data_IF_682831976960
#
_entry.id   IF_682831976960
#
_cell.length_a   1.000
_cell.length_b   1.000
_cell.length_c   1.000
_cell.angle_alpha   90.00
_cell.angle_beta   90.00
_cell.angle_gamma   90.00
#
_symmetry.space_group_name_H-M   'P 1'
#
loop_
_entity.id
_entity.type
_entity.pdbx_description
1 polymer ?
#
# COMPACT_ATOMS: atom_id res chain seq x y z
N UNK A 1 0.86 -3.58 -23.87
CA UNK A 1 0.32 -3.07 -22.67
C UNK A 1 1.59 -2.50 -21.88
N UNK A 2 1.65 -0.77 -21.83
CA UNK A 2 1.96 0.02 -21.38
C UNK A 2 2.38 -0.35 -20.25
N UNK A 3 3.37 -0.26 -19.23
CA UNK A 3 3.06 -0.24 -17.71
C UNK A 3 4.20 0.83 -17.76
N UNK A 4 3.34 1.79 -16.12
CA UNK A 4 4.78 2.58 -15.92
C UNK A 4 6.62 1.91 -15.40
N UNK A 5 7.73 2.68 -16.00
CA UNK A 5 8.71 2.37 -15.48
C UNK A 5 9.04 2.55 -14.04
N UNK A 6 8.29 3.03 -13.39
CA UNK A 6 8.50 3.54 -12.28
C UNK A 6 7.29 4.02 -11.33
N UNK A 7 7.82 3.05 -10.06
CA UNK A 7 6.23 2.94 -9.24
C UNK A 7 5.78 4.26 -8.66
N UNK A 8 6.44 5.38 -8.34
CA UNK A 8 6.10 7.06 -8.15
C UNK A 8 5.18 7.28 -9.48
N UNK A 9 4.87 6.69 -10.72
CA UNK A 9 4.59 7.64 -11.47
C UNK A 9 2.73 6.70 -11.35
N UNK A 10 2.85 5.69 -10.50
CA UNK A 10 1.32 4.98 -10.25
C UNK A 10 1.49 3.83 -9.35
N UNK A 11 0.65 3.63 -8.44
CA UNK A 11 0.62 2.70 -7.62
C UNK A 11 0.28 1.74 -7.26
N UNK A 12 0.96 0.57 -6.60
CA UNK A 12 0.77 -0.54 -7.07
C UNK A 12 -0.03 -1.41 -7.06
N UNK A 13 -1.45 -0.64 -6.30
CA UNK A 13 -2.83 -0.74 -6.55
C UNK A 13 -3.33 -0.66 -8.17
N UNK A 14 -3.26 -0.04 -9.02
CA UNK A 14 -3.66 0.32 -9.90
C UNK A 14 -2.52 -0.62 -11.14
N UNK A 15 -1.67 -0.56 -10.43
CA UNK A 15 -0.74 -1.49 -11.68
C UNK A 15 -1.29 -2.79 -11.41
N UNK A 16 -1.38 -3.28 -10.34
CA UNK A 16 -1.68 -4.84 -10.29
C UNK A 16 -3.43 -5.08 -10.52
N UNK A 17 -4.46 -4.09 -10.62
CA UNK A 17 -5.94 -3.53 -11.30
C UNK A 17 -5.57 -4.12 -12.92
N UNK A 18 -4.28 -2.96 -13.16
CA UNK A 18 -4.52 -3.54 -14.57
C UNK A 18 -4.01 -4.29 -15.19
N UNK A 19 -3.11 -5.09 -14.26
CA UNK A 19 -2.43 -6.15 -14.67
C UNK A 19 -3.75 -7.95 -14.45
N UNK A 20 -4.74 -7.03 -13.76
CA UNK A 20 -5.69 -8.39 -13.60
C UNK A 20 -6.84 -7.72 -15.05
N UNK A 21 -6.84 -7.00 -14.96
CA UNK A 21 -8.13 -6.21 -16.41
C UNK A 21 -7.28 -7.24 -17.60
N UNK A 22 -6.35 -7.38 -17.90
CA UNK A 22 -5.26 -7.79 -18.62
C UNK A 22 -4.81 -9.26 -18.43
N UNK A 23 -5.70 -10.20 -17.93
CA UNK A 23 -5.57 -11.01 -17.25
C UNK A 23 -3.48 -11.44 -17.28
N UNK A 24 -3.19 -10.87 -16.93
CA UNK A 24 -1.35 -10.79 -17.31
C UNK A 24 -1.01 -11.88 -16.73
N UNK A 25 0.19 -12.75 -17.48
CA UNK A 25 0.79 -14.09 -16.56
C UNK A 25 2.15 -13.95 -17.15
N UNK A 26 2.55 -13.65 -15.51
CA UNK A 26 3.78 -13.67 -15.84
C UNK A 26 4.16 -12.79 -14.11
N UNK A 27 5.78 -12.25 -14.03
CA UNK A 27 6.30 -11.88 -13.07
C UNK A 27 6.58 -10.45 -13.11
N UNK A 28 5.76 -9.55 -12.01
CA UNK A 28 6.37 -8.10 -11.40
C UNK A 28 7.43 -8.36 -10.42
N UNK A 29 8.38 -7.21 -11.16
CA UNK A 29 9.66 -7.22 -10.49
C UNK A 29 9.71 -5.23 -9.73
N UNK A 30 9.60 -5.20 -8.17
CA UNK A 30 10.02 -4.06 -8.23
C UNK A 30 11.46 -4.01 -7.58
N UNK A 31 12.26 -3.23 -7.70
CA UNK A 31 13.46 -2.89 -7.62
C UNK A 31 14.10 -1.64 -7.02
N UNK A 32 14.15 -1.68 -5.45
CA UNK A 32 14.32 -0.60 -4.98
C UNK A 32 16.19 -0.83 -5.00
N UNK A 33 17.34 0.24 -4.61
CA UNK A 33 18.34 0.66 -4.62
C UNK A 33 19.06 -0.77 -3.83
N UNK A 34 18.30 -1.55 -2.92
CA UNK A 34 18.97 -1.90 -1.87
C UNK A 34 18.18 -3.31 -1.89
N UNK A 35 17.02 -3.56 -2.46
CA UNK A 35 16.05 -4.16 -2.41
C UNK A 35 15.30 -5.00 -3.53
N UNK A 36 15.09 -5.75 -3.77
CA UNK A 36 13.94 -6.50 -4.97
C UNK A 36 12.94 -7.20 -4.66
N UNK A 37 11.84 -7.17 -5.50
CA UNK A 37 10.54 -7.57 -4.53
C UNK A 37 9.88 -8.80 -5.74
N UNK A 38 9.30 -9.65 -6.19
CA UNK A 38 8.75 -10.16 -6.86
C UNK A 38 7.18 -10.26 -6.47
N UNK A 39 6.15 -9.97 -7.55
CA UNK A 39 4.91 -10.48 -7.59
C UNK A 39 4.73 -11.33 -8.98
N UNK A 40 4.04 -12.60 -8.62
CA UNK A 40 3.75 -13.66 -9.33
C UNK A 40 2.65 -13.97 -9.43
N UNK A 41 2.60 -13.60 -11.06
CA UNK A 41 0.93 -13.91 -11.14
C UNK A 41 0.33 -14.72 -12.49
N UNK A 42 -0.72 -15.00 -12.18
CA UNK A 42 -1.64 -15.88 -13.09
C UNK A 42 -2.97 -15.91 -13.31
N UNK A 43 -3.05 -15.16 -14.57
CA UNK A 43 -4.48 -14.81 -15.37
C UNK A 43 -5.00 -13.36 -14.42
N UNK A 44 -3.59 -12.49 -14.21
CA UNK A 44 -3.84 -11.20 -13.55
C UNK A 44 -4.18 -11.87 -11.79
N UNK A 45 -4.26 -12.50 -11.76
CA UNK A 45 -4.17 -13.22 -10.12
C UNK A 45 -3.01 -13.25 -9.27
N UNK A 46 -2.77 -12.83 -8.36
CA UNK A 46 -1.27 -12.80 -7.29
C UNK A 46 -1.35 -14.22 -7.09
N UNK A 47 0.16 -14.89 -7.42
CA UNK A 47 0.44 -16.59 -6.86
C UNK A 47 0.87 -16.54 -5.69
N UNK A 48 2.40 -15.79 -6.21
CA UNK A 48 3.39 -15.55 -4.76
C UNK A 48 3.71 -14.02 -4.85
N UNK A 49 4.36 -13.61 -3.67
CA UNK A 49 5.13 -12.61 -3.38
C UNK A 49 6.49 -12.94 -2.56
N UNK A 50 7.59 -12.51 -2.82
CA UNK A 50 8.64 -12.82 -2.80
C UNK A 50 8.92 -11.27 -2.06
N UNK A 51 9.66 -11.35 -1.18
CA UNK A 51 10.28 -9.50 -0.91
C UNK A 51 11.52 -9.96 0.10
N UNK A 52 12.39 -9.23 -0.30
CA UNK A 52 13.99 -9.37 -0.05
C UNK A 52 14.36 -9.41 1.46
N UNK A 53 13.20 -8.88 2.10
CA UNK A 53 12.91 -8.91 3.47
C UNK A 53 12.59 -10.28 4.45
N UNK A 54 13.63 -10.68 4.93
CA UNK A 54 13.14 -12.20 5.92
C UNK A 54 12.13 -12.27 6.61
N UNK A 55 11.31 -11.07 6.98
CA UNK A 55 9.76 -10.87 7.20
C UNK A 55 9.17 -12.06 7.20
N UNK A 56 8.15 -12.58 7.96
CA UNK A 56 7.03 -13.16 7.76
C UNK A 56 7.21 -14.55 6.91
N UNK A 57 8.11 -15.74 7.74
CA UNK A 57 8.50 -16.51 7.33
C UNK A 57 7.25 -17.62 7.41
N UNK A 58 7.25 -18.63 6.45
CA UNK A 58 6.13 -19.69 7.35
C UNK A 58 6.40 -20.49 8.78
N UNK A 59 7.54 -20.65 8.95
CA UNK A 59 7.52 -21.20 10.17
C UNK A 59 7.16 -19.68 11.22
N UNK A 60 7.73 -18.89 11.30
CA UNK A 60 7.50 -18.11 12.14
C UNK A 60 5.87 -17.97 12.35
N UNK A 61 5.06 -17.69 11.50
CA UNK A 61 3.68 -17.82 11.09
C UNK A 61 3.00 -19.03 11.87
N UNK A 62 3.40 -19.99 11.99
CA UNK A 62 3.17 -21.47 11.94
C UNK A 62 3.24 -21.60 13.70
N UNK A 63 4.38 -20.76 14.26
CA UNK A 63 5.04 -21.08 15.39
C UNK A 63 3.72 -19.64 16.18
N UNK A 64 3.60 -18.46 15.76
CA UNK A 64 2.88 -17.17 16.30
C UNK A 64 1.24 -17.97 16.59
N UNK A 65 1.17 -19.01 15.32
CA UNK A 65 -0.42 -19.52 15.80
C UNK A 65 -0.57 -20.35 16.25
N UNK A 66 0.65 -20.92 17.16
CA UNK A 66 0.63 -22.10 17.66
C UNK A 66 0.74 -23.59 17.47
N UNK A 67 0.49 -23.63 16.22
CA UNK A 67 0.25 -24.25 15.49
C UNK A 67 1.76 -25.46 15.03
N UNK A 68 3.02 -24.86 15.28
CA UNK A 68 4.17 -25.89 15.35
C UNK A 68 4.80 -25.16 16.59
N UNK A 69 5.97 -26.08 16.66
CA UNK A 69 6.73 -25.47 18.17
C UNK A 69 8.12 -25.09 17.03
N UNK A 70 8.90 -24.40 17.66
CA UNK A 70 10.08 -23.34 16.93
C UNK A 70 11.42 -24.56 16.50
N UNK A 71 11.16 -25.36 17.72
CA UNK A 71 12.78 -26.28 17.52
C UNK A 71 11.99 -27.46 16.34
N UNK A 72 10.65 -27.85 16.12
CA UNK A 72 10.37 -28.55 15.22
C UNK A 72 10.79 -28.04 14.05
N UNK A 73 10.25 -26.64 14.22
CA UNK A 73 10.52 -25.70 12.23
C UNK A 73 12.03 -25.48 12.24
N UNK A 74 12.31 -25.01 13.05
CA UNK A 74 13.58 -24.83 12.76
C UNK A 74 14.76 -26.38 12.04
N UNK A 75 14.31 -27.45 12.75
CA UNK A 75 15.07 -28.78 12.33
C UNK A 75 14.14 -29.09 10.76
N UNK A 76 13.09 -29.29 10.46
CA UNK A 76 12.54 -29.40 9.76
C UNK A 76 13.33 -28.05 8.43
N UNK A 77 13.70 -27.12 8.35
CA UNK A 77 14.41 -26.21 7.67
C UNK A 77 15.68 -26.38 7.44
N UNK A 78 16.57 -26.75 8.65
CA UNK A 78 17.94 -27.28 8.33
C UNK A 78 17.59 -28.42 7.21
N UNK A 79 17.16 -29.77 7.54
CA UNK A 79 16.35 -30.70 6.65
C UNK A 79 16.54 -30.34 5.42
N UNK A 80 15.57 -29.41 5.22
CA UNK A 80 14.87 -29.31 3.84
C UNK A 80 15.72 -28.33 2.85
N UNK A 81 16.79 -27.40 3.59
CA UNK A 81 18.13 -26.94 3.02
C UNK A 81 18.89 -28.21 2.76
N UNK A 82 18.93 -29.21 3.50
CA UNK A 82 20.28 -30.02 2.90
C UNK A 82 19.54 -31.06 1.80
N UNK A 83 18.62 -31.08 1.48
CA UNK A 83 17.82 -31.64 0.28
C UNK A 83 16.98 -30.35 -0.81
N UNK A 84 17.54 -29.73 -0.63
CA UNK A 84 17.26 -28.66 -1.36
C UNK A 84 15.55 -28.59 -1.82
N UNK A 85 14.61 -28.79 -0.43
CA UNK A 85 13.09 -28.63 -0.51
C UNK A 85 12.75 -27.65 -0.29
N UNK A 86 11.52 -27.73 0.20
CA UNK A 86 11.23 -26.32 1.40
C UNK A 86 10.39 -26.60 2.16
N UNK A 87 10.74 -26.18 3.14
CA UNK A 87 10.45 -26.45 4.70
C UNK A 87 9.29 -26.67 5.13
N UNK A 88 8.16 -26.18 4.20
CA UNK A 88 6.26 -26.17 4.35
C UNK A 88 6.26 -27.87 3.80
N UNK A 89 6.97 -28.06 3.07
CA UNK A 89 6.97 -29.89 2.42
C UNK A 89 7.07 -30.45 3.35
N UNK A 90 7.84 -30.54 3.79
CA UNK A 90 8.89 -31.46 5.28
C UNK A 90 7.89 -30.97 6.25
N UNK A 91 7.58 -29.93 6.79
CA UNK A 91 6.72 -30.07 8.10
C UNK A 91 5.53 -30.83 7.51
N UNK A 92 5.19 -30.98 6.21
CA UNK A 92 3.77 -31.65 6.26
C UNK A 92 4.05 -33.32 6.15
N UNK A 93 5.25 -33.59 5.65
CA UNK A 93 6.00 -35.03 5.42
C UNK A 93 6.25 -35.76 6.68
N UNK A 94 6.34 -34.75 8.28
CA UNK A 94 6.54 -35.29 9.17
C UNK A 94 5.31 -35.23 10.17
N UNK A 95 4.47 -34.88 9.65
CA UNK A 95 2.90 -34.65 10.08
C UNK A 95 2.98 -33.58 11.27
N UNK A 96 3.66 -32.54 11.36
CA UNK A 96 3.91 -31.43 12.22
C UNK A 96 3.25 -30.43 11.76
N UNK A 97 2.46 -30.56 10.93
CA UNK A 97 1.46 -29.28 10.61
C UNK A 97 0.73 -30.22 9.22
N UNK A 98 -0.77 -29.79 8.91
CA UNK A 98 -1.19 -30.77 7.88
C UNK A 98 -1.38 -29.71 6.92
N UNK A 99 -1.61 -30.13 5.50
CA UNK A 99 -2.21 -29.58 4.61
C UNK A 99 -2.66 -28.27 4.57
N UNK A 100 -3.73 -28.27 5.19
CA UNK A 100 -4.64 -26.40 5.07
C UNK A 100 -3.88 -25.94 6.09
N UNK A 101 -3.15 -26.63 7.23
CA UNK A 101 -2.25 -25.01 8.06
C UNK A 101 -1.59 -24.92 7.69
N UNK A 102 -1.00 -25.65 6.89
CA UNK A 102 0.20 -25.18 5.77
C UNK A 102 -0.30 -23.64 4.86
N UNK A 103 -1.25 -24.57 3.95
CA UNK A 103 -1.61 -23.59 2.94
C UNK A 103 -2.51 -22.13 3.23
N UNK A 104 -3.19 -22.03 4.67
CA UNK A 104 -3.83 -21.45 5.31
C UNK A 104 -2.60 -20.22 5.84
N UNK A 105 -1.39 -20.89 6.29
CA UNK A 105 -0.20 -20.00 6.73
C UNK A 105 0.48 -19.31 5.49
N UNK A 106 0.66 -19.90 4.47
CA UNK A 106 1.05 -19.74 2.92
C UNK A 106 0.18 -18.90 2.77
N UNK A 107 -0.93 -18.87 2.44
CA UNK A 107 -1.91 -17.67 2.44
C UNK A 107 -1.93 -16.19 3.17
N UNK A 108 -1.54 -16.28 4.61
CA UNK A 108 -1.38 -15.21 5.02
C UNK A 108 -0.10 -14.86 4.85
N UNK A 109 0.95 -15.63 5.25
CA UNK A 109 2.37 -15.15 4.43
C UNK A 109 2.42 -14.09 2.92
N UNK A 110 1.80 -14.57 2.19
CA UNK A 110 1.60 -14.10 0.54
C UNK A 110 0.55 -12.77 1.15
N UNK A 111 -0.18 -12.74 1.83
CA UNK A 111 -1.19 -11.54 2.26
C UNK A 111 -0.55 -10.08 2.93
N UNK A 112 0.41 -10.44 4.00
CA UNK A 112 1.26 -9.39 4.69
C UNK A 112 2.15 -9.20 3.70
N UNK A 113 2.99 -9.83 2.88
CA UNK A 113 4.14 -9.70 2.07
C UNK A 113 3.90 -8.50 0.95
N UNK A 114 2.97 -9.33 0.47
CA UNK A 114 1.55 -7.83 -0.31
C UNK A 114 1.20 -6.73 0.51
N UNK A 115 1.33 -6.83 1.55
CA UNK A 115 0.87 -5.37 1.96
C UNK A 115 1.32 -4.86 1.94
N UNK A 116 3.33 -5.23 2.92
CA UNK A 116 4.42 -4.48 3.05
C UNK A 116 4.88 -3.70 2.04
N UNK A 117 4.62 -4.33 0.42
CA UNK A 117 4.74 -3.91 -0.95
C UNK A 117 3.77 -2.25 -1.13
N UNK A 118 2.71 -1.97 -0.58
CA UNK A 118 1.83 -1.03 -0.68
C UNK A 118 3.13 -0.13 0.18
N UNK A 119 3.56 -0.21 1.01
CA UNK A 119 4.37 1.09 1.51
C UNK A 119 5.57 1.25 0.74
N UNK A 120 6.12 0.84 -0.38
CA UNK A 120 7.54 0.84 -0.95
C UNK A 120 6.63 2.33 -1.93
N UNK A 121 7.33 3.32 -1.75
CA UNK A 121 7.22 4.62 -2.50
C UNK A 121 7.87 5.05 -3.64
N UNK A 122 8.91 4.23 -4.06
CA UNK A 122 9.61 3.96 -5.10
C UNK A 122 10.37 3.08 -5.66
N UNK A 123 10.15 2.41 -6.80
CA UNK A 123 10.85 1.45 -7.31
C UNK A 123 11.26 1.73 -8.88
N UNK A 124 12.01 0.92 -9.57
CA UNK A 124 11.82 0.44 -11.22
C UNK A 124 11.25 -1.08 -10.87
N UNK A 125 10.21 -0.31 -12.22
CA UNK A 125 9.15 -1.68 -12.33
C UNK A 125 9.62 -2.16 -13.71
N UNK A 126 9.80 -3.60 -13.66
CA UNK A 126 10.23 -4.45 -14.48
C UNK A 126 8.97 -5.94 -14.65
N UNK A 127 8.06 -5.93 -16.04
CA UNK A 127 7.46 -6.96 -15.85
C UNK A 127 7.75 -7.84 -16.62
N UNK A 128 8.09 -9.30 -16.58
CA UNK A 128 8.51 -10.29 -17.20
C UNK A 128 7.04 -11.56 -17.22
N UNK A 129 6.57 -11.15 -18.91
CA UNK A 129 5.38 -12.02 -19.28
C UNK A 129 5.55 -13.22 -19.83
N UNK A 130 4.67 -14.49 -19.37
CA UNK A 130 4.84 -15.70 -19.49
C UNK A 130 6.18 -16.47 -18.66
N UNK A 131 6.80 -15.50 -17.74
CA UNK A 131 7.52 -16.26 -17.04
C UNK A 131 7.10 -17.34 -16.29
N UNK A 132 7.15 -18.34 -15.69
CA UNK A 132 6.90 -19.67 -15.62
C UNK A 132 6.97 -19.02 -13.92
N UNK A 133 5.84 -19.65 -13.32
CA UNK A 133 5.64 -19.66 -11.45
C UNK A 133 6.98 -20.61 -11.14
N UNK A 134 7.71 -20.48 -9.90
CA UNK A 134 8.13 -20.90 -9.19
C UNK A 134 7.60 -22.81 -9.13
N UNK A 135 8.38 -23.72 -9.02
CA UNK A 135 7.52 -24.85 -8.35
C UNK A 135 7.20 -25.31 -7.07
N UNK A 136 5.91 -25.55 -6.79
CA UNK A 136 5.83 -25.87 -5.87
C UNK A 136 4.60 -23.78 -5.36
N UNK A 137 4.97 -23.11 -6.13
CA UNK A 137 3.95 -21.95 -5.92
C UNK A 137 2.53 -22.33 -6.68
N UNK A 138 2.66 -23.22 -8.18
CA UNK A 138 1.39 -23.26 -8.78
C UNK A 138 0.19 -23.90 -7.86
N UNK A 139 1.11 -24.99 -6.64
CA UNK A 139 -0.22 -25.69 -5.67
C UNK A 139 -0.99 -24.98 -4.82
N UNK A 140 -0.57 -23.47 -4.60
CA UNK A 140 -1.50 -22.75 -3.77
C UNK A 140 -2.31 -21.98 -4.63
N UNK A 141 -3.57 -21.85 -3.90
CA UNK A 141 -4.88 -21.31 -4.49
C UNK A 141 -4.23 -19.42 -4.86
N UNK A 142 -4.61 -18.51 -5.75
CA UNK A 142 -4.32 -17.71 -6.06
C UNK A 142 -5.03 -16.61 -4.81
N UNK A 143 -4.17 -15.07 -4.65
CA UNK A 143 -5.48 -14.67 -3.82
C UNK A 143 -6.35 -14.06 -5.00
N UNK A 144 -8.03 -13.94 -3.96
CA UNK A 144 -8.33 -13.72 -5.19
C UNK A 144 -8.83 -12.27 -5.20
N UNK A 145 -9.54 -11.03 -6.15
CA UNK A 145 -9.55 -10.34 -6.99
C UNK A 145 -10.30 -9.63 -5.61
N UNK A 146 -10.96 -9.69 -4.79
CA UNK A 146 -11.59 -9.58 -3.71
C UNK A 146 -10.75 -9.15 -2.52
N UNK A 147 -9.83 -10.10 -2.09
CA UNK A 147 -8.19 -10.26 -1.26
C UNK A 147 -7.62 -8.99 -1.33
N UNK A 148 -7.38 -8.75 -2.93
CA UNK A 148 -6.46 -8.11 -3.59
C UNK A 148 -6.36 -6.66 -3.77
N UNK A 149 -7.70 -6.52 -4.28
CA UNK A 149 -8.07 -5.13 -4.92
C UNK A 149 -9.57 -4.57 -3.88
N UNK A 150 -10.36 -5.88 -3.57
CA UNK A 150 -11.38 -4.70 -2.55
C UNK A 150 -11.02 -4.14 -1.37
N UNK A 151 -10.21 -4.65 -0.20
CA UNK A 151 -10.17 -4.16 0.97
C UNK A 151 -9.58 -2.91 1.60
N UNK A 152 -8.54 -2.51 -0.05
CA UNK A 152 -7.58 -1.81 -0.68
C UNK A 152 -8.51 -0.70 -1.40
N UNK A 153 -9.27 -0.76 -2.51
CA UNK A 153 -10.34 -0.10 -2.50
C UNK A 153 -11.06 0.86 -1.67
N UNK A 154 -11.53 -0.29 -0.59
CA UNK A 154 -12.17 1.01 0.70
C UNK A 154 -11.42 1.46 1.15
N UNK A 155 -9.83 0.71 1.68
CA UNK A 155 -8.86 2.07 2.63
C UNK A 155 -8.38 2.90 1.86
N UNK A 156 -8.56 3.11 0.55
CA UNK A 156 -7.69 3.99 -0.12
C UNK A 156 -9.25 4.81 -0.63
N UNK A 157 -10.43 4.83 -0.79
CA UNK A 157 -11.21 5.66 -0.78
C UNK A 157 -12.10 6.21 0.46
N UNK A 158 -11.57 5.62 1.60
CA UNK A 158 -11.55 6.18 3.04
C UNK A 158 -10.47 7.21 3.51
N UNK A 159 -9.46 6.95 2.25
CA UNK A 159 -8.16 8.16 2.44
C UNK A 159 -8.42 9.06 1.46
N UNK A 160 -8.84 8.62 0.21
CA UNK A 160 -8.99 9.73 -0.60
C UNK A 160 -10.84 10.74 -0.51
N UNK A 161 -11.63 9.84 0.47
CA UNK A 161 -12.52 11.35 0.72
C UNK A 161 -11.98 11.40 2.19
N UNK A 162 -11.39 11.06 3.17
CA UNK A 162 -10.52 11.93 3.64
C UNK A 162 -9.56 13.38 3.39
N UNK A 163 -8.79 12.79 2.17
CA UNK A 163 -8.23 13.68 1.47
C UNK A 163 -8.83 14.25 0.69
N UNK A 164 -10.08 14.18 -0.18
CA UNK A 164 -10.91 14.91 -0.83
C UNK A 164 -11.69 15.62 0.04
N UNK A 165 -12.28 15.47 1.17
CA UNK A 165 -12.77 16.28 2.54
C UNK A 165 -11.78 17.08 3.32
N UNK A 166 -10.80 16.68 3.21
CA UNK A 166 -10.40 17.86 4.04
C UNK A 166 -9.52 19.00 2.74
N UNK A 167 -9.18 18.29 1.74
CA UNK A 167 -8.72 19.77 0.38
C UNK A 167 -10.41 20.19 0.70
N UNK A 168 -11.88 20.00 0.15
CA UNK A 168 -12.54 20.03 0.18
C UNK A 168 -12.92 21.50 1.03
N UNK A 169 -13.00 21.28 2.11
CA UNK A 169 -12.72 21.69 3.52
C UNK A 169 -11.94 23.50 3.24
N UNK A 170 -10.97 23.34 2.77
CA UNK A 170 -9.14 23.57 3.33
C UNK A 170 -9.82 24.92 1.77
N UNK A 171 -10.34 24.58 0.92
CA UNK A 171 -11.47 25.12 -0.63
C UNK A 171 -12.26 26.19 -0.08
N UNK A 172 -12.84 25.41 0.75
CA UNK A 172 -13.94 26.14 1.19
C UNK A 172 -13.99 27.29 2.49
N UNK A 173 -12.99 26.92 3.04
CA UNK A 173 -12.55 28.16 4.04
C UNK A 173 -11.75 29.44 2.88
N UNK A 174 -11.24 29.17 1.93
CA UNK A 174 -10.53 30.03 1.16
C UNK A 174 -11.86 30.60 0.06
N UNK A 175 -13.16 30.27 -0.14
CA UNK A 175 -13.91 30.42 -0.71
C UNK A 175 -13.78 29.89 -2.57
N UNK A 176 -13.38 28.95 -2.23
CA UNK A 176 -12.79 28.24 -3.96
C UNK A 176 -13.31 26.90 -4.26
N UNK A 177 -13.61 26.55 -4.93
CA UNK A 177 -14.35 25.66 -5.64
C UNK A 177 -13.75 24.39 -5.88
N UNK A 178 -13.75 23.41 -5.82
CA UNK A 178 -12.99 21.32 -5.84
C UNK A 178 -12.36 21.36 -6.92
N UNK A 179 -12.31 22.17 -8.15
CA UNK A 179 -11.51 22.53 -8.78
C UNK A 179 -10.44 23.36 -9.34
N UNK A 180 -10.84 24.30 -7.73
CA UNK A 180 -9.32 25.62 -7.92
C UNK A 180 -8.16 25.04 -8.31
N UNK A 181 -7.17 25.54 -8.94
CA UNK A 181 -5.73 25.39 -9.42
C UNK A 181 -5.10 25.99 -7.85
N UNK A 182 -3.90 25.55 -8.22
CA UNK A 182 -2.59 26.23 -7.08
C UNK A 182 -2.61 27.98 -7.69
N UNK A 183 -2.52 28.37 -8.42
CA UNK A 183 -2.41 29.59 -8.52
C UNK A 183 -3.51 30.58 -8.09
N UNK A 184 -4.86 29.92 -8.13
CA UNK A 184 -5.74 30.38 -7.30
C UNK A 184 -6.23 30.88 -5.95
N UNK A 185 -5.75 29.16 -5.47
CA UNK A 185 -5.29 29.35 -4.07
C UNK A 185 -4.14 30.00 -3.22
N UNK A 186 -3.03 30.43 -4.31
CA UNK A 186 -2.32 31.20 -4.15
C UNK A 186 -2.95 32.48 -3.78
N UNK A 187 -3.82 33.19 -4.51
CA UNK A 187 -4.61 34.47 -4.96
C UNK A 187 -5.16 34.52 -4.10
N UNK A 188 -6.13 33.77 -3.66
CA UNK A 188 -7.28 34.03 -2.58
C UNK A 188 -6.75 34.18 -1.54
N UNK A 189 -5.82 32.85 -1.03
CA UNK A 189 -5.39 33.68 0.13
C UNK A 189 -4.61 34.75 0.28
N UNK A 190 -3.40 35.44 -0.35
CA UNK A 190 -3.34 36.39 -0.48
C UNK A 190 -4.13 37.37 -0.03
N UNK A 191 -5.26 37.95 -0.27
CA UNK A 191 -6.24 38.27 -0.48
C UNK A 191 -7.08 38.92 0.86
N UNK A 192 -7.16 36.87 1.19
CA UNK A 192 -7.73 36.67 2.78
C UNK A 192 -7.29 37.25 3.61
N UNK A 193 -5.69 37.32 3.89
CA UNK A 193 -4.34 37.58 4.54
C UNK A 193 -4.69 38.90 4.53
N UNK A 194 -4.28 39.74 3.52
CA UNK A 194 -4.65 40.99 3.63
C UNK A 194 -5.96 41.73 4.19
N UNK A 195 -7.36 41.12 3.93
CA UNK A 195 -8.76 41.73 4.63
C UNK A 195 -8.82 41.23 5.65
N UNK A 196 -8.08 40.10 6.49
CA UNK A 196 -8.01 39.27 7.75
C UNK A 196 -7.12 40.36 8.74
N UNK A 197 -6.15 40.89 8.06
CA UNK A 197 -4.92 41.06 9.00
C UNK A 197 -5.01 42.70 10.30
N UNK A 198 -4.58 42.19 11.16
CA UNK A 198 -4.45 43.15 12.34
C UNK A 198 -4.59 44.80 12.70
N UNK A 199 -3.37 44.69 11.64
CA UNK A 199 -2.78 46.58 11.35
C UNK A 199 -3.73 46.85 10.26
N UNK A 200 -4.96 46.44 9.21
CA UNK A 200 -5.74 46.90 8.51
C UNK A 200 -6.91 46.97 8.75
N UNK A 201 -7.25 46.72 9.97
CA UNK A 201 -8.67 46.73 10.78
C UNK A 201 -8.94 47.95 11.51
N UNK A 202 -10.27 48.45 10.82
CA UNK A 202 -10.73 49.29 11.69
C UNK A 202 -10.80 49.03 12.98
N UNK A 203 -10.78 49.96 13.95
CA UNK A 203 -11.40 49.22 15.51
C UNK A 203 -12.31 48.96 15.99
N UNK A 204 -12.18 47.82 16.62
CA UNK A 204 -13.05 46.92 16.54
C UNK A 204 -13.40 46.31 17.80
N UNK A 205 -14.54 46.61 18.15
CA UNK A 205 -14.62 45.56 19.94
C UNK A 205 -14.25 44.07 19.94
N UNK A 206 -13.77 43.78 20.99
CA UNK A 206 -12.93 42.93 21.34
C UNK A 206 -13.51 41.24 21.05
N UNK A 207 -15.07 41.37 20.96
CA UNK A 207 -15.60 39.81 19.97
C UNK A 207 -15.51 39.57 19.07
N UNK A 208 -15.10 41.10 17.93
CA UNK A 208 -15.00 40.83 16.52
C UNK A 208 -13.50 40.84 16.18
N UNK A 209 -12.62 41.14 17.17
CA UNK A 209 -11.20 40.75 17.07
C UNK A 209 -11.07 39.35 17.00
N UNK A 210 -11.66 38.72 18.22
CA UNK A 210 -11.40 37.37 18.91
C UNK A 210 -11.94 36.69 16.95
N UNK A 211 -13.18 36.67 16.74
CA UNK A 211 -13.61 36.29 15.40
C UNK A 211 -12.63 35.86 14.25
N UNK A 212 -11.87 37.53 13.79
CA UNK A 212 -10.83 37.70 12.94
C UNK A 212 -9.80 36.60 13.07
N UNK A 213 -9.27 37.05 14.54
CA UNK A 213 -8.50 36.13 14.89
C UNK A 213 -8.15 34.41 14.54
N UNK A 214 -9.65 34.02 14.73
CA UNK A 214 -9.96 32.87 14.29
C UNK A 214 -10.10 32.51 12.96
N UNK A 215 -10.52 33.39 12.55
CA UNK A 215 -11.08 33.22 11.11
C UNK A 215 -9.29 33.50 9.89
N UNK A 216 -8.73 34.53 10.56
CA UNK A 216 -7.10 34.19 10.00
C UNK A 216 -6.71 32.72 10.00
N UNK A 217 -6.63 32.25 11.34
CA UNK A 217 -6.04 31.23 11.39
C UNK A 217 -6.41 29.82 10.63
N UNK A 218 -7.26 30.11 10.83
CA UNK A 218 -8.58 28.95 9.34
C UNK A 218 -7.99 28.88 8.29
N UNK A 219 -7.78 30.12 7.70
CA UNK A 219 -6.78 30.80 6.62
C UNK A 219 -6.05 30.10 5.93
N UNK A 220 -5.09 30.70 7.18
CA UNK A 220 -3.75 29.84 7.29
C UNK A 220 -3.52 28.56 8.13
N UNK A 221 -4.10 27.83 7.97
CA UNK A 221 -4.28 26.17 8.27
C UNK A 221 -4.84 25.61 6.88
N UNK A 222 -5.21 26.14 6.04
CA UNK A 222 -6.37 25.55 4.78
C UNK A 222 -4.93 25.86 3.82
N UNK A 223 -4.27 27.10 4.01
CA UNK A 223 -3.10 26.94 2.61
C UNK A 223 -2.18 26.48 3.50
N UNK A 224 -1.93 25.75 4.47
CA UNK A 224 -0.90 25.00 4.86
C UNK A 224 -1.13 23.57 4.24
N UNK A 225 -2.41 22.92 4.34
CA UNK A 225 -2.85 21.67 4.09
C UNK A 225 -3.34 21.69 2.51
N UNK A 226 -3.31 22.69 1.70
CA UNK A 226 -3.29 22.73 0.31
C UNK A 226 -1.72 23.08 -0.56
N UNK A 227 -1.01 23.65 0.48
CA UNK A 227 0.07 23.68 -0.28
C UNK A 227 1.19 23.00 -0.18
N UNK A 228 1.32 22.85 1.48
CA UNK A 228 2.47 21.87 2.39
C UNK A 228 2.62 20.11 1.54
#
# INVERSE_FOLDING_TARGET
MFLPSRLRDTTLGDLLATLHRGYATGVLELVEPQRRHTIHLRRGLVHAVECSERAWRLGDLLTAAGLCARDVVERASREARARDQRSGHRLVAERAVSHAQRDEALGAQRARRLESLYGVADAELRFHPARPLPPGVVEQHPMSARETFFERARRRDRGRGGAKGARGEALAVLGLGAEATLAEVRARYRERVRALHPDLAPVEGEAQQGRRVAELKAVLDAYRALCG
#
